data_IF_419808137230
#
_entry.id   IF_419808137230
#
_cell.length_a   1.000
_cell.length_b   1.000
_cell.length_c   1.000
_cell.angle_alpha   90.00
_cell.angle_beta   90.00
_cell.angle_gamma   90.00
#
_symmetry.space_group_name_H-M   'P 1'
#
loop_
_entity.id
_entity.type
_entity.pdbx_description
1 polymer ?
#
# COMPACT_ATOMS: atom_id res chain seq x y z
N UNK A 1 15.87 -15.15 -9.78
CA UNK A 1 14.71 -13.59 -8.53
C UNK A 1 13.48 -13.37 -9.40
N UNK A 2 12.65 -13.40 -8.66
CA UNK A 2 11.70 -12.61 -10.30
C UNK A 2 11.76 -10.95 -9.46
N UNK A 3 12.25 -10.41 -10.80
CA UNK A 3 12.68 -9.12 -10.55
C UNK A 3 11.26 -7.72 -11.13
N UNK A 4 10.84 -6.71 -10.21
CA UNK A 4 9.90 -6.28 -9.95
C UNK A 4 10.18 -5.25 -10.90
N UNK A 5 9.33 -5.02 -11.74
CA UNK A 5 9.73 -3.86 -12.57
C UNK A 5 8.96 -2.49 -11.81
N UNK A 6 9.72 -1.35 -12.30
CA UNK A 6 9.02 -0.31 -11.47
C UNK A 6 9.29 1.31 -12.70
N UNK A 7 8.30 1.90 -11.88
CA UNK A 7 8.77 3.47 -12.82
C UNK A 7 8.88 4.50 -11.23
N UNK A 8 9.85 5.54 -11.72
CA UNK A 8 10.77 6.36 -10.60
C UNK A 8 10.07 7.44 -10.43
N UNK A 9 10.01 8.42 -9.82
CA UNK A 9 9.44 10.22 -9.75
C UNK A 9 10.91 10.39 -8.56
N UNK A 10 11.95 11.29 -9.48
CA UNK A 10 13.04 11.68 -7.93
C UNK A 10 12.51 12.46 -7.19
N UNK A 11 12.46 13.15 -5.80
CA UNK A 11 12.18 14.39 -5.23
C UNK A 11 12.29 15.37 -6.03
N UNK A 12 11.48 16.49 -6.22
CA UNK A 12 11.53 17.73 -6.69
C UNK A 12 12.53 19.09 -5.82
N UNK A 13 12.26 18.48 -4.20
CA UNK A 13 12.94 19.46 -3.80
C UNK A 13 14.34 18.92 -3.38
N UNK A 14 15.86 19.37 -3.41
CA UNK A 14 16.78 19.24 -3.10
C UNK A 14 16.95 19.19 -1.75
N UNK A 15 17.74 18.03 -1.50
CA UNK A 15 18.35 17.58 0.43
C UNK A 15 19.42 17.16 0.86
N UNK A 16 19.78 17.63 1.53
CA UNK A 16 21.59 17.08 1.85
C UNK A 16 21.31 15.85 2.52
N UNK A 17 20.28 15.42 2.44
CA UNK A 17 19.84 14.12 3.34
C UNK A 17 19.19 13.30 2.73
N UNK A 18 19.29 11.84 2.52
CA UNK A 18 18.85 10.75 2.00
C UNK A 18 17.28 11.01 1.80
N UNK A 19 16.74 10.98 0.35
CA UNK A 19 14.95 10.99 0.55
C UNK A 19 14.10 10.41 1.40
N UNK A 20 13.31 10.73 1.80
CA UNK A 20 12.16 9.67 2.19
C UNK A 20 11.76 9.39 0.97
N UNK A 21 11.08 7.95 0.88
CA UNK A 21 10.71 6.68 -0.18
C UNK A 21 9.23 6.75 0.02
N UNK A 22 8.39 7.07 -1.07
CA UNK A 22 6.95 6.31 -1.31
C UNK A 22 7.35 5.17 -2.16
N UNK A 23 6.96 3.84 -2.04
CA UNK A 23 6.42 2.78 -2.64
C UNK A 23 4.96 2.84 -2.73
N UNK A 24 4.89 2.40 -4.53
CA UNK A 24 3.36 2.50 -4.88
C UNK A 24 2.80 1.33 -5.03
N UNK A 25 1.68 0.53 -4.97
CA UNK A 25 1.15 -0.63 -5.37
C UNK A 25 -0.19 -0.31 -6.18
N UNK A 26 -0.04 -1.07 -7.38
CA UNK A 26 -1.17 -0.87 -7.67
C UNK A 26 -2.49 -2.24 -7.53
N UNK A 27 -3.92 -1.85 -8.02
CA UNK A 27 -4.96 -2.50 -8.15
C UNK A 27 -4.78 -3.97 -9.09
N UNK A 28 -5.44 -4.88 -9.08
CA UNK A 28 -5.71 -6.20 -9.45
C UNK A 28 -5.57 -4.95 -10.92
N UNK A 29 -5.32 -6.43 -12.28
CA UNK A 29 -5.47 -5.35 -13.36
C UNK A 29 -4.60 -4.30 -13.68
N UNK A 30 -4.48 -2.94 -13.17
CA UNK A 30 -3.69 -2.28 -13.03
C UNK A 30 -2.44 -2.45 -13.88
N UNK A 31 -1.93 -1.30 -13.67
CA UNK A 31 -0.40 -1.23 -13.69
C UNK A 31 0.12 0.54 -12.83
N UNK A 32 1.92 0.39 -12.99
CA UNK A 32 2.86 0.93 -12.13
C UNK A 32 2.33 2.60 -12.69
N UNK A 33 1.56 2.60 -13.60
CA UNK A 33 1.63 4.24 -14.39
C UNK A 33 0.42 4.56 -13.04
N UNK A 34 -0.54 3.86 -13.00
CA UNK A 34 -2.10 4.46 -12.33
C UNK A 34 -2.00 4.82 -11.06
N UNK A 35 -0.95 5.41 -9.99
CA UNK A 35 -1.08 5.80 -8.95
C UNK A 35 -0.10 6.35 -9.19
N UNK A 36 1.28 6.38 -10.17
CA UNK A 36 2.07 7.33 -10.34
C UNK A 36 1.94 8.81 -10.52
N UNK A 37 0.92 9.05 -11.16
CA UNK A 37 0.43 10.55 -11.28
C UNK A 37 -0.13 10.96 -9.83
N UNK A 38 -0.26 10.44 -9.14
CA UNK A 38 -0.85 11.02 -7.97
C UNK A 38 0.40 12.00 -7.40
N UNK A 39 1.91 11.21 -7.63
CA UNK A 39 3.13 11.82 -7.17
C UNK A 39 3.13 13.15 -7.44
N UNK A 40 2.54 13.74 -8.25
CA UNK A 40 2.35 15.21 -8.77
C UNK A 40 2.07 16.06 -7.39
N UNK A 41 0.85 15.57 -6.56
CA UNK A 41 0.47 16.18 -5.64
C UNK A 41 0.47 16.06 -4.38
N UNK A 42 1.60 15.23 -4.25
CA UNK A 42 2.18 14.61 -3.13
C UNK A 42 3.64 15.45 -2.59
N UNK A 43 3.99 15.22 -1.20
CA UNK A 43 5.25 16.48 -0.97
C UNK A 43 6.48 15.87 -1.83
N UNK A 44 7.18 17.30 -2.35
CA UNK A 44 7.97 17.66 -3.28
C UNK A 44 9.07 16.68 -2.64
N UNK A 45 9.28 16.49 -1.37
CA UNK A 45 10.95 15.34 -0.81
C UNK A 45 10.58 14.47 -1.13
N UNK A 46 9.47 13.39 -1.49
CA UNK A 46 9.75 12.30 -1.82
C UNK A 46 10.39 11.87 -3.19
N UNK A 47 10.98 10.76 -3.13
CA UNK A 47 11.09 9.68 -3.64
C UNK A 47 9.93 8.77 -3.94
N UNK A 48 9.50 8.75 -5.00
CA UNK A 48 8.21 8.38 -5.65
C UNK A 48 8.71 6.71 -6.57
N UNK A 49 8.51 5.38 -5.76
CA UNK A 49 8.68 4.67 -7.13
C UNK A 49 7.40 3.84 -7.08
N UNK A 50 6.33 3.40 -8.09
CA UNK A 50 5.52 2.82 -8.06
C UNK A 50 6.21 1.16 -9.05
N UNK A 51 5.45 0.19 -8.47
CA UNK A 51 5.63 -0.80 -8.55
C UNK A 51 4.83 -1.85 -9.51
N UNK A 52 5.59 -2.55 -10.42
CA UNK A 52 4.16 -3.30 -11.23
C UNK A 52 4.00 -4.97 -10.69
N UNK A 53 3.11 -5.46 -10.87
CA UNK A 53 2.39 -6.23 -10.30
C UNK A 53 3.37 -7.66 -10.61
N UNK A 54 3.77 -8.57 -10.83
CA UNK A 54 4.29 -9.93 -10.61
C UNK A 54 3.79 -11.01 -12.12
N UNK A 55 2.62 -10.27 -12.13
CA UNK A 55 1.94 -11.63 -12.92
C UNK A 55 1.29 -10.51 -14.14
N UNK A 56 1.67 -10.84 -15.23
CA UNK A 56 0.34 -10.64 -16.82
C UNK A 56 -0.41 -11.06 -16.66
N UNK A 57 -1.65 -10.10 -17.05
CA UNK A 57 -3.05 -11.10 -16.98
C UNK A 57 -3.42 -10.64 -18.64
N UNK A 58 -2.67 -10.11 -19.69
CA UNK A 58 -2.96 -9.20 -20.95
C UNK A 58 -3.33 -8.33 -20.76
N UNK A 59 -4.07 -7.89 -20.27
CA UNK A 59 -4.60 -6.51 -20.25
C UNK A 59 -4.20 -5.99 -19.37
N UNK A 60 -3.49 -6.09 -18.06
CA UNK A 60 -2.99 -5.29 -17.12
C UNK A 60 -1.46 -6.58 -16.40
N UNK A 61 -1.99 -5.97 -15.11
CA UNK A 61 -0.95 -6.78 -14.07
C UNK A 61 -1.17 -6.75 -12.95
N UNK A 62 -1.13 -7.94 -12.01
CA UNK A 62 -1.54 -8.24 -10.75
C UNK A 62 -0.26 -8.64 -9.84
N UNK A 63 -0.61 -8.91 -8.54
CA UNK A 63 0.08 -8.97 -7.17
C UNK A 63 -0.13 -10.51 -7.18
N UNK A 64 -1.45 -10.83 -7.29
CA UNK A 64 -1.94 -12.41 -7.09
C UNK A 64 -2.77 -13.13 -7.68
N UNK A 65 -3.04 -14.29 -8.25
CA UNK A 65 -4.44 -14.34 -9.13
C UNK A 65 -5.39 -14.20 -8.22
N UNK A 66 -6.50 -13.78 -9.19
CA UNK A 66 -8.06 -14.24 -8.83
C UNK A 66 -8.42 -15.25 -9.23
N UNK A 67 -8.74 -16.15 -9.03
CA UNK A 67 -10.09 -17.24 -9.56
C UNK A 67 -11.12 -17.03 -9.15
N UNK A 68 -11.90 -18.11 -9.96
CA UNK A 68 -13.57 -18.03 -9.54
C UNK A 68 -14.44 -17.39 -10.47
N UNK A 69 -15.43 -16.63 -10.41
CA UNK A 69 -16.34 -16.35 -11.30
C UNK A 69 -16.37 -14.77 -11.53
N UNK A 70 -16.89 -14.06 -12.24
CA UNK A 70 -17.30 -12.41 -12.17
C UNK A 70 -18.33 -12.55 -10.96
N UNK A 71 -18.56 -11.35 -10.17
CA UNK A 71 -19.28 -11.06 -8.96
C UNK A 71 -18.90 -12.09 -7.76
N UNK A 72 -17.80 -13.30 -8.04
CA UNK A 72 -17.20 -14.06 -6.83
C UNK A 72 -15.60 -14.49 -7.31
N UNK A 73 -14.80 -13.51 -7.32
CA UNK A 73 -13.57 -13.88 -7.62
C UNK A 73 -12.85 -14.31 -6.00
N UNK A 74 -12.03 -15.03 -6.52
CA UNK A 74 -11.25 -16.28 -5.46
C UNK A 74 -9.99 -15.96 -5.18
N UNK A 75 -9.07 -15.04 -4.46
CA UNK A 75 -7.96 -15.14 -3.94
C UNK A 75 -6.79 -16.34 -3.95
N UNK A 76 -6.22 -16.57 -4.63
CA UNK A 76 -5.48 -17.97 -4.64
C UNK A 76 -4.27 -17.86 -4.07
N UNK A 77 -4.13 -18.95 -2.87
CA UNK A 77 -3.43 -18.65 -1.37
C UNK A 77 -1.48 -19.03 -1.82
N UNK A 78 -1.97 -19.67 -2.66
CA UNK A 78 -0.65 -19.74 -3.12
C UNK A 78 0.18 -18.41 -3.77
N UNK A 79 -0.33 -17.63 -5.01
CA UNK A 79 -0.04 -17.08 -5.36
C UNK A 79 0.47 -15.75 -4.76
N UNK A 80 -0.31 -15.44 -3.53
CA UNK A 80 -0.73 -14.15 -2.41
C UNK A 80 0.73 -14.92 -1.44
N UNK A 81 0.81 -16.00 -1.44
CA UNK A 81 2.04 -15.79 -0.09
C UNK A 81 3.50 -15.57 -1.50
N UNK A 82 3.53 -15.80 -2.38
CA UNK A 82 4.32 -15.56 -3.36
C UNK A 82 4.77 -14.30 -3.47
N UNK A 83 3.79 -13.60 -3.74
CA UNK A 83 3.48 -12.35 -3.78
C UNK A 83 3.72 -11.34 -2.56
N UNK A 84 3.40 -11.88 -1.68
CA UNK A 84 3.97 -11.60 0.12
C UNK A 84 5.45 -11.44 -0.03
N UNK A 85 6.22 -12.31 -0.08
CA UNK A 85 7.50 -13.07 -0.06
C UNK A 85 8.00 -11.86 -1.16
N UNK A 86 7.93 -11.75 -2.37
CA UNK A 86 8.48 -11.07 -3.23
C UNK A 86 8.34 -9.68 -3.28
N UNK A 87 7.15 -9.49 -2.64
CA UNK A 87 7.44 -7.69 -2.22
C UNK A 87 8.13 -7.61 -1.01
N UNK A 88 8.34 -8.15 0.12
CA UNK A 88 8.90 -8.21 1.08
C UNK A 88 10.20 -7.60 0.98
N UNK A 89 10.86 -8.78 0.03
CA UNK A 89 11.87 -8.43 -0.14
C UNK A 89 12.30 -7.34 -0.87
N UNK A 90 11.74 -7.01 -2.08
CA UNK A 90 11.84 -5.75 -3.03
C UNK A 90 11.58 -4.21 -2.21
N UNK A 91 10.71 -4.51 -1.36
CA UNK A 91 10.22 -3.42 -0.40
C UNK A 91 11.66 -3.07 0.60
N UNK A 92 12.06 -3.70 1.32
CA UNK A 92 13.09 -3.99 2.16
C UNK A 92 14.83 -3.58 1.42
N UNK A 93 15.21 -3.64 0.07
CA UNK A 93 16.25 -4.08 -0.59
C UNK A 93 15.57 -2.28 -0.90
N UNK A 94 14.84 -2.11 -1.70
CA UNK A 94 14.59 -0.31 -1.85
C UNK A 94 15.12 0.61 -1.80
N UNK A 95 15.41 0.85 -0.36
CA UNK A 95 16.30 2.00 -0.22
C UNK A 95 17.75 1.85 -0.48
N UNK A 96 18.11 1.19 -0.22
CA UNK A 96 20.05 0.75 -0.26
C UNK A 96 20.19 0.66 -1.54
N UNK A 97 19.31 0.40 -2.77
CA UNK A 97 19.29 0.53 -4.15
C UNK A 97 19.36 2.09 -4.63
N UNK A 98 18.41 2.77 -4.18
CA UNK A 98 18.17 3.53 -4.13
C UNK A 98 18.81 5.24 -3.46
N UNK A 99 19.75 4.95 -2.75
CA UNK A 99 20.09 5.44 -1.56
C UNK A 99 19.39 6.63 -1.04
N UNK A 100 17.98 6.20 -1.04
CA UNK A 100 17.06 6.87 0.08
C UNK A 100 16.98 6.13 1.74
N UNK A 101 16.75 7.62 2.54
CA UNK A 101 16.17 7.32 3.64
C UNK A 101 15.54 5.55 4.41
N UNK A 102 16.08 4.89 5.16
CA UNK A 102 15.06 3.55 4.85
C UNK A 102 14.56 3.24 5.95
N UNK A 103 14.40 4.27 6.79
CA UNK A 103 13.89 5.18 8.12
C UNK A 103 12.41 5.48 7.70
N UNK A 104 12.60 6.21 6.82
CA UNK A 104 11.31 7.10 5.75
C UNK A 104 10.77 6.55 5.11
N UNK A 105 10.38 5.56 5.36
CA UNK A 105 9.87 4.09 3.78
C UNK A 105 8.34 4.28 4.25
N UNK A 106 7.41 4.61 3.06
CA UNK A 106 6.22 4.89 3.17
C UNK A 106 5.39 3.74 2.17
N UNK A 107 4.54 3.18 2.14
CA UNK A 107 4.33 2.50 1.08
C UNK A 107 2.28 2.69 1.38
N UNK A 108 2.12 3.41 -0.20
CA UNK A 108 1.02 3.32 -0.30
C UNK A 108 0.32 2.18 -1.31
N UNK A 109 -1.09 1.60 -1.26
CA UNK A 109 -1.78 0.36 -1.61
C UNK A 109 -3.41 0.91 -2.27
N UNK A 110 -3.31 0.72 -3.10
CA UNK A 110 -5.00 0.66 -3.51
C UNK A 110 -5.52 -1.14 -4.38
N UNK A 111 -6.80 -0.93 -3.64
CA UNK A 111 -7.37 -2.40 -3.65
C UNK A 111 -6.43 -3.96 -3.45
N UNK A 112 -5.88 -4.39 -4.48
CA UNK A 112 -4.71 -5.52 -4.38
C UNK A 112 -3.77 -4.94 -3.61
N UNK A 113 -3.25 -4.43 -4.02
CA UNK A 113 -2.02 -3.31 -3.55
C UNK A 113 -2.49 -3.23 -2.07
N UNK A 114 -3.62 -2.58 -1.44
CA UNK A 114 -3.87 -2.33 -0.04
C UNK A 114 -3.48 -3.46 0.58
N UNK A 115 -4.50 -4.59 0.44
CA UNK A 115 -4.40 -5.83 1.06
C UNK A 115 -2.74 -6.63 1.10
N UNK A 116 -1.86 -6.25 0.09
CA UNK A 116 -0.06 -6.86 0.25
C UNK A 116 0.22 -5.51 1.41
N UNK A 117 -0.20 -3.93 1.30
CA UNK A 117 0.36 -3.37 2.12
C UNK A 117 0.11 -3.92 3.60
N UNK A 118 -1.23 -4.16 4.10
CA UNK A 118 -1.66 -4.30 5.15
C UNK A 118 -0.73 -6.04 5.00
N UNK A 119 -0.63 -6.69 4.66
CA UNK A 119 0.43 -7.83 5.12
C UNK A 119 1.37 -7.53 5.28
N UNK A 120 2.13 -6.96 4.45
CA UNK A 120 3.56 -6.41 4.80
C UNK A 120 3.77 -5.80 6.14
N UNK A 121 3.06 -4.77 6.44
CA UNK A 121 3.22 -4.31 7.96
C UNK A 121 2.50 -5.04 8.54
N UNK A 122 1.84 -6.03 8.66
CA UNK A 122 1.75 -6.95 9.52
C UNK A 122 2.30 -7.82 9.77
N UNK A 123 3.62 -8.21 8.72
CA UNK A 123 4.58 -9.04 9.03
C UNK A 123 5.97 -8.30 9.26
N UNK A 124 6.33 -7.14 9.00
CA UNK A 124 7.76 -6.26 9.33
C UNK A 124 7.11 -4.84 9.16
N UNK A 125 6.70 -4.25 10.23
CA UNK A 125 5.80 -2.98 10.40
C UNK A 125 7.14 -1.90 10.50
N UNK A 126 8.65 -2.53 10.76
CA UNK A 126 10.30 -1.80 11.26
C UNK A 126 10.51 -1.26 9.98
N UNK A 127 9.85 -2.16 8.70
CA UNK A 127 10.36 -1.45 7.10
C UNK A 127 9.61 -0.52 6.73
N UNK A 128 8.81 0.35 7.60
CA UNK A 128 7.52 1.21 7.14
C UNK A 128 7.50 2.46 8.40
N UNK A 129 7.71 3.66 7.84
CA UNK A 129 7.43 4.73 8.60
C UNK A 129 5.64 4.85 8.45
N UNK A 130 4.93 4.37 7.69
CA UNK A 130 3.28 4.44 7.53
C UNK A 130 3.55 3.85 6.47
N UNK A 131 1.82 3.58 6.67
CA UNK A 131 1.41 3.09 5.22
C UNK A 131 -0.04 3.69 5.13
N UNK A 132 -0.49 3.73 3.93
CA UNK A 132 -1.91 4.49 3.30
C UNK A 132 -2.54 3.11 2.21
N UNK A 133 -3.09 2.18 3.39
CA UNK A 133 -4.11 0.99 1.91
C UNK A 133 -5.46 2.15 2.08
N UNK A 134 -5.62 2.12 0.47
CA UNK A 134 -6.84 2.66 -0.35
C UNK A 134 -7.31 1.29 -0.87
N UNK A 135 -8.92 1.45 -0.63
CA UNK A 135 -10.01 0.31 -1.07
C UNK A 135 -9.58 -1.00 -0.54
N UNK A 136 -9.06 -1.63 0.71
CA UNK A 136 -9.16 -2.54 0.47
C UNK A 136 -9.15 -3.09 2.10
N UNK A 137 -8.73 -4.25 2.65
CA UNK A 137 -8.63 -4.90 3.73
C UNK A 137 -7.43 -5.70 4.18
N UNK A 138 -7.30 -5.84 5.33
CA UNK A 138 -6.22 -6.71 6.15
C UNK A 138 -6.61 -7.93 6.39
N UNK A 139 -6.39 -9.13 5.09
CA UNK A 139 -6.83 -10.40 5.12
C UNK A 139 -6.12 -11.44 6.59
N UNK A 140 -6.63 -11.76 7.17
CA UNK A 140 -5.95 -13.17 7.93
C UNK A 140 -5.50 -13.93 7.25
N UNK A 141 -6.12 -14.25 6.41
CA UNK A 141 -5.41 -15.72 5.61
C UNK A 141 -3.50 -15.71 4.64
N UNK A 142 -3.43 -13.98 5.59
CA UNK A 142 -2.36 -13.29 4.56
C UNK A 142 -1.73 -13.19 6.01
N UNK A 143 -1.69 -13.34 7.11
CA UNK A 143 -0.94 -13.64 8.37
C UNK A 143 -0.61 -14.80 9.01
N UNK A 144 0.47 -15.22 9.05
CA UNK A 144 1.61 -16.49 9.46
C UNK A 144 1.43 -16.22 10.73
N UNK A 145 1.43 -15.76 11.90
CA UNK A 145 1.33 -14.89 13.33
C UNK A 145 0.37 -14.08 13.69
N UNK A 146 -0.32 -14.03 15.13
CA UNK A 146 -0.71 -12.98 15.39
C UNK A 146 -0.01 -11.58 15.36
N UNK A 147 -0.89 -10.19 14.81
CA UNK A 147 -0.26 -8.96 14.57
C UNK A 147 0.87 -8.84 16.07
N UNK A 148 1.59 -8.14 14.97
CA UNK A 148 3.03 -8.01 15.93
C UNK A 148 2.72 -6.28 16.66
N UNK A 149 3.10 -6.06 18.04
CA UNK A 149 3.09 -5.42 18.56
C UNK A 149 3.80 -3.83 18.06
N UNK A 150 4.64 -4.20 17.11
CA UNK A 150 5.50 -3.23 16.26
C UNK A 150 4.56 -2.27 15.56
N UNK A 151 2.96 -2.63 15.03
CA UNK A 151 1.85 -2.38 14.90
C UNK A 151 1.21 -1.01 15.26
N UNK A 152 1.68 -0.94 16.64
CA UNK A 152 1.06 0.48 17.57
C UNK A 152 2.03 1.26 17.21
N UNK A 153 2.98 1.79 16.99
CA UNK A 153 3.25 2.93 16.89
C UNK A 153 3.43 2.98 14.84
N UNK A 154 3.36 2.63 14.18
CA UNK A 154 3.11 2.45 12.62
C UNK A 154 1.79 3.30 12.72
N UNK A 155 2.06 4.49 11.86
CA UNK A 155 1.31 5.38 10.75
C UNK A 155 0.29 4.78 9.94
N UNK A 156 -0.78 4.06 10.40
CA UNK A 156 -1.94 3.82 9.55
C UNK A 156 -2.84 4.55 9.14
N UNK A 157 -2.94 4.98 7.56
CA UNK A 157 -4.09 5.46 7.04
C UNK A 157 -5.05 4.67 6.19
N UNK A 158 -5.90 4.33 6.72
CA UNK A 158 -6.94 3.62 5.72
C UNK A 158 -7.98 4.61 5.53
N UNK A 159 -8.41 4.25 4.22
CA UNK A 159 -9.14 4.92 3.06
C UNK A 159 -10.30 3.96 2.60
N UNK A 160 -11.55 3.59 2.66
CA UNK A 160 -12.08 3.43 1.50
C UNK A 160 -13.74 4.40 1.25
N UNK A 161 -14.39 3.79 -0.19
CA UNK A 161 -15.26 3.76 -0.32
C UNK A 161 -17.06 3.42 0.13
N UNK A 162 -17.90 4.10 1.02
CA UNK A 162 -19.19 3.62 1.52
C UNK A 162 -19.83 2.76 0.12
N UNK A 163 -20.10 2.99 -1.09
CA UNK A 163 -20.60 2.02 -2.35
C UNK A 163 -19.63 1.51 -3.00
N UNK A 164 -18.18 1.18 -2.40
CA UNK A 164 -17.55 -0.13 -2.93
C UNK A 164 -17.80 -1.29 -3.78
N UNK A 165 -18.64 -1.12 -4.81
CA UNK A 165 -19.00 -2.36 -5.49
C UNK A 165 -18.12 -3.64 -5.51
N UNK A 166 -16.52 -2.92 -5.38
CA UNK A 166 -15.58 -4.45 -5.55
C UNK A 166 -15.28 -4.86 -4.61
N UNK A 167 -15.10 -3.90 -3.26
CA UNK A 167 -14.89 -4.47 -2.06
C UNK A 167 -15.67 -3.69 -1.29
N UNK A 168 -16.66 -4.76 -0.60
CA UNK A 168 -17.50 -4.05 0.55
C UNK A 168 -16.83 -3.23 1.08
N UNK A 169 -17.45 -2.35 1.70
CA UNK A 169 -17.25 -1.56 3.49
C UNK A 169 -17.02 -2.46 4.40
N UNK A 170 -18.09 -3.19 4.44
CA UNK A 170 -17.74 -3.84 5.59
C UNK A 170 -16.51 -4.67 5.78
N UNK A 171 -15.85 -5.35 4.90
CA UNK A 171 -13.99 -5.58 4.64
C UNK A 171 -13.33 -4.97 5.40
N UNK A 172 -13.52 -3.49 4.87
CA UNK A 172 -12.47 -2.10 5.56
C UNK A 172 -12.91 -2.01 6.80
N UNK A 173 -14.16 -1.92 7.47
CA UNK A 173 -14.81 -1.67 8.90
C UNK A 173 -13.86 -3.00 9.75
N UNK A 174 -14.29 -4.48 9.34
CA UNK A 174 -13.43 -5.52 9.71
C UNK A 174 -12.15 -5.46 10.30
N UNK A 175 -11.37 -5.13 9.09
CA UNK A 175 -10.29 -4.13 9.30
C UNK A 175 -9.79 -3.73 10.20
N UNK A 176 -10.98 -2.02 10.40
CA UNK A 176 -10.63 -1.22 11.56
C UNK A 176 -10.61 -2.28 12.91
N UNK A 177 -11.25 -2.86 13.14
CA UNK A 177 -11.93 -4.02 14.51
C UNK A 177 -11.03 -4.75 14.56
N UNK A 178 -10.05 -5.16 14.00
CA UNK A 178 -9.03 -6.10 13.62
C UNK A 178 -7.63 -5.30 14.52
N UNK A 179 -7.41 -4.05 13.82
CA UNK A 179 -6.55 -3.10 14.19
C UNK A 179 -6.82 -2.47 15.55
N UNK A 180 -7.83 -2.21 15.44
CA UNK A 180 -7.90 -1.10 17.08
C UNK A 180 -6.94 -1.70 18.18
N UNK A 181 -7.05 -3.10 18.72
CA UNK A 181 -6.23 -3.08 19.71
C UNK A 181 -4.66 -3.38 19.47
N UNK A 182 -4.30 -3.05 18.25
CA UNK A 182 -2.93 -3.30 18.38
C UNK A 182 -2.63 -1.79 17.54
N UNK A 183 -3.07 -1.65 16.96
CA UNK A 183 -2.07 0.14 15.72
C UNK A 183 -2.82 1.22 16.31
N UNK A 184 -2.54 1.61 17.40
CA UNK A 184 -2.79 2.91 18.22
C UNK A 184 -2.83 3.92 17.18
N UNK A 185 -1.22 4.16 15.89
CA UNK A 185 -1.60 5.44 15.11
C UNK A 185 -2.26 5.28 14.29
N UNK A 186 -3.73 4.14 14.32
CA UNK A 186 -4.61 4.01 13.10
C UNK A 186 -5.57 5.17 12.71
N UNK A 187 -5.72 5.82 11.65
CA UNK A 187 -6.55 6.38 10.91
C UNK A 187 -7.06 5.66 10.09
N UNK A 188 -8.39 5.78 10.00
CA UNK A 188 -9.76 5.08 9.11
C UNK A 188 -10.62 6.23 8.36
N UNK A 189 -10.74 6.54 7.29
CA UNK A 189 -11.51 6.96 6.89
C UNK A 189 -12.66 6.60 5.73
N UNK A 190 -14.24 7.17 5.66
CA UNK A 190 -14.70 6.81 4.31
C UNK A 190 -15.23 7.59 3.91
N UNK A 191 -15.53 7.57 2.41
CA UNK A 191 -16.03 8.87 1.79
C UNK A 191 -17.30 7.91 0.69
N UNK A 192 -18.68 8.51 0.86
CA UNK A 192 -19.53 8.47 -0.95
C UNK A 192 -19.27 8.03 -1.99
N UNK A 193 -18.16 6.98 -2.55
CA UNK A 193 -17.45 6.67 -3.39
C UNK A 193 -17.41 5.45 -3.87
N UNK A 194 -17.50 4.83 -4.86
CA UNK A 194 -17.31 3.63 -5.44
C UNK A 194 -15.53 3.12 -5.18
N UNK A 195 -15.36 2.09 -6.24
CA UNK A 195 -14.22 1.48 -6.05
C UNK A 195 -13.40 2.65 -6.48
N UNK A 196 -12.69 3.94 -6.25
CA UNK A 196 -12.06 4.69 -6.68
C UNK A 196 -11.23 5.62 -5.56
N UNK A 197 -10.29 6.85 -5.93
CA UNK A 197 -9.63 7.62 -4.92
C UNK A 197 -10.31 9.21 -5.11
N UNK A 198 -11.12 9.47 -3.80
CA UNK A 198 -11.79 10.86 -3.76
C UNK A 198 -10.60 12.15 -4.11
N UNK A 199 -11.04 13.01 -4.00
CA UNK A 199 -10.26 14.78 -4.31
C UNK A 199 -10.26 14.83 -2.79
N UNK A 200 -10.89 14.71 -1.78
CA UNK A 200 -10.81 14.88 -0.53
C UNK A 200 -9.66 13.67 0.33
N UNK A 201 -10.04 12.44 -0.14
CA UNK A 201 -8.95 11.17 -0.04
C UNK A 201 -7.64 11.68 0.08
N UNK A 202 -7.38 12.22 -1.62
CA UNK A 202 -5.71 12.56 -1.89
C UNK A 202 -5.21 13.56 -1.14
N UNK A 203 -6.01 15.11 -0.57
CA UNK A 203 -6.12 15.78 0.17
C UNK A 203 -5.25 15.58 1.23
N UNK A 204 -6.15 14.40 2.02
CA UNK A 204 -5.81 13.69 3.29
C UNK A 204 -4.44 13.45 3.09
N UNK A 205 -4.51 12.29 1.95
CA UNK A 205 -2.76 11.63 1.66
C UNK A 205 -2.08 12.71 1.72
N UNK A 206 -1.94 14.03 0.86
CA UNK A 206 -0.71 14.88 1.09
C UNK A 206 -0.62 15.60 2.31
N UNK A 207 -1.67 15.86 3.34
CA UNK A 207 -1.73 16.47 4.62
C UNK A 207 -0.73 15.33 5.65
N UNK A 208 -1.34 14.40 5.01
CA UNK A 208 -0.81 13.43 6.09
C UNK A 208 0.27 13.06 5.88
N UNK A 209 1.17 12.82 4.59
CA UNK A 209 2.65 12.49 4.20
C UNK A 209 3.47 13.94 4.76
N UNK A 210 2.88 15.11 4.55
CA UNK A 210 3.44 16.27 4.99
C UNK A 210 3.75 16.33 6.27
N UNK A 211 2.84 15.93 7.46
CA UNK A 211 3.11 16.07 9.00
C UNK A 211 4.19 14.74 8.97
N UNK A 212 3.60 13.28 8.62
CA UNK A 212 5.11 12.55 9.10
C UNK A 212 6.64 12.92 8.76
N UNK A 213 6.41 13.43 7.39
CA UNK A 213 7.62 13.62 6.77
C UNK A 213 8.62 14.71 7.54
N UNK A 214 7.65 15.98 8.55
CA UNK A 214 7.95 16.96 9.45
C UNK A 214 8.73 16.54 10.77
N UNK A 215 8.02 15.35 11.21
CA UNK A 215 8.22 14.27 12.36
C UNK A 215 9.99 14.03 12.77
#
# INVERSE_FOLDING_TARGET
>A
MTKIHTIERRPRAESATPAPLLIMLHGYGSNEHDLFELGEYLDPRLHIVSARGILNLGFGFAWYHLGGTPGNLVPDPTSRAQARSVLAKFVADLPARLGTDPQCTYLLGFSQGAIMSFALAAMQPELFAGIIPLSGYLDPGLLDAPLPQGLAELPILQMHGTVDEVIPISAARRTQEMLRPVAQRHTYQEYPIGHTISMEGLRLIQEWLTERLAE
#
